data_IF_750741086718
#
_entry.id   IF_750741086718
#
_cell.length_a   1.000
_cell.length_b   1.000
_cell.length_c   1.000
_cell.angle_alpha   90.00
_cell.angle_beta   90.00
_cell.angle_gamma   90.00
#
_symmetry.space_group_name_H-M   'P 1'
#
loop_
_entity.id
_entity.type
_entity.pdbx_description
1 polymer ?
#
# COMPACT_ATOMS: atom_id res chain seq x y z
N UNK A 1 -41.46 -44.72 15.75
CA UNK A 1 -42.54 -43.63 15.45
C UNK A 1 -41.98 -42.29 15.31
N UNK A 2 -41.21 -41.57 14.84
CA UNK A 2 -41.62 -41.28 13.60
C UNK A 2 -42.45 -40.09 13.68
N UNK A 3 -41.97 -38.78 13.52
CA UNK A 3 -42.14 -37.17 12.94
C UNK A 3 -41.64 -36.25 13.60
N UNK A 4 -40.66 -34.69 12.83
CA UNK A 4 -41.11 -34.92 11.57
C UNK A 4 -40.11 -33.76 11.42
N UNK A 5 -39.39 -33.96 10.12
CA UNK A 5 -38.29 -32.98 9.86
C UNK A 5 -39.29 -31.69 8.54
N UNK A 6 -38.81 -30.60 8.96
CA UNK A 6 -39.06 -29.58 8.26
C UNK A 6 -38.39 -28.93 6.83
N UNK A 7 -37.95 -29.51 6.22
CA UNK A 7 -37.98 -28.59 4.80
C UNK A 7 -38.28 -27.14 4.61
N UNK A 8 -37.38 -26.40 4.24
CA UNK A 8 -37.39 -25.51 3.63
C UNK A 8 -36.54 -25.62 2.37
N UNK A 9 -37.30 -25.27 1.21
CA UNK A 9 -37.29 -25.66 -0.16
C UNK A 9 -37.17 -24.08 -0.89
N UNK A 10 -36.14 -24.01 -1.98
CA UNK A 10 -36.25 -22.76 -2.87
C UNK A 10 -37.33 -22.25 -3.73
N UNK A 11 -37.69 -21.08 -3.92
CA UNK A 11 -37.67 -20.55 -5.46
C UNK A 11 -38.60 -19.60 -5.26
N UNK A 12 -37.74 -18.14 -6.39
CA UNK A 12 -38.46 -17.00 -7.13
C UNK A 12 -39.49 -16.47 -6.69
N UNK A 13 -39.36 -15.00 -6.95
CA UNK A 13 -39.84 -14.11 -7.76
C UNK A 13 -38.92 -12.97 -7.97
N UNK A 14 -38.63 -12.94 -9.62
CA UNK A 14 -38.02 -11.59 -10.01
C UNK A 14 -39.66 -10.53 -9.91
N UNK A 15 -39.24 -9.57 -9.77
CA UNK A 15 -40.12 -8.25 -10.29
C UNK A 15 -39.39 -7.02 -10.77
N UNK A 16 -39.33 -6.78 -11.69
CA UNK A 16 -38.73 -5.40 -11.84
C UNK A 16 -39.78 -4.59 -11.83
N UNK A 17 -39.25 -3.07 -11.40
CA UNK A 17 -39.93 -2.00 -11.93
C UNK A 17 -39.45 -0.24 -11.43
N UNK A 18 -38.76 0.62 -12.17
CA UNK A 18 -38.58 1.73 -12.90
C UNK A 18 -38.93 2.93 -11.35
N UNK A 19 -38.40 3.62 -10.85
CA UNK A 19 -38.19 5.09 -10.92
C UNK A 19 -37.91 5.90 -11.51
N UNK A 20 -38.77 6.81 -11.75
CA UNK A 20 -38.59 7.68 -12.45
C UNK A 20 -38.37 9.26 -11.51
N UNK A 21 -37.52 9.74 -11.55
CA UNK A 21 -37.44 10.95 -11.63
C UNK A 21 -36.99 12.04 -12.36
N UNK A 22 -37.86 13.29 -12.42
CA UNK A 22 -37.03 14.39 -13.26
C UNK A 22 -36.30 15.18 -13.40
N UNK A 23 -36.07 15.45 -14.94
CA UNK A 23 -34.66 16.64 -15.34
C UNK A 23 -35.56 18.42 -14.70
N UNK A 24 -34.84 18.98 -14.46
CA UNK A 24 -34.84 20.48 -14.23
C UNK A 24 -33.71 21.51 -14.52
N UNK A 25 -34.70 21.84 -15.88
CA UNK A 25 -33.00 22.81 -16.68
C UNK A 25 -33.57 24.14 -15.63
N UNK A 26 -32.35 24.68 -15.19
CA UNK A 26 -32.09 26.57 -15.68
C UNK A 26 -31.31 26.86 -16.28
N UNK A 27 -31.73 27.72 -17.16
CA UNK A 27 -30.94 28.47 -18.63
C UNK A 27 -30.68 29.97 -17.69
N UNK A 28 -29.62 30.69 -18.19
CA UNK A 28 -29.09 31.57 -18.08
C UNK A 28 -28.45 32.55 -17.43
N UNK A 29 -26.79 33.01 -17.76
CA UNK A 29 -26.82 34.61 -18.13
C UNK A 29 -25.38 34.49 -18.87
N UNK A 30 -25.42 35.18 -19.93
CA UNK A 30 -24.51 35.62 -20.82
C UNK A 30 -23.95 37.45 -19.95
N UNK A 31 -22.57 37.20 -20.12
CA UNK A 31 -22.08 38.71 -19.57
C UNK A 31 -20.94 38.86 -20.63
N UNK A 32 -21.18 39.53 -21.66
CA UNK A 32 -19.96 40.00 -22.75
C UNK A 32 -19.36 41.50 -21.84
N UNK A 33 -18.12 41.07 -22.07
CA UNK A 33 -17.40 42.78 -21.98
C UNK A 33 -16.26 43.15 -22.31
N UNK A 34 -15.96 44.16 -22.95
CA UNK A 34 -15.11 44.50 -24.09
C UNK A 34 -14.17 45.37 -23.55
N UNK A 35 -12.85 45.44 -24.59
CA UNK A 35 -12.16 46.84 -24.30
C UNK A 35 -11.03 46.78 -23.92
N UNK A 36 -9.79 47.08 -25.05
CA UNK A 36 -8.80 48.05 -24.32
C UNK A 36 -7.56 48.03 -24.88
N UNK A 37 -7.33 47.90 -26.48
CA UNK A 37 -6.18 48.31 -27.56
C UNK A 37 -5.47 49.33 -26.49
N UNK A 38 -3.77 49.88 -26.72
CA UNK A 38 -3.69 50.76 -27.62
C UNK A 38 -1.99 50.87 -27.44
N UNK A 39 -1.68 50.84 -28.68
CA UNK A 39 -0.29 50.69 -28.92
C UNK A 39 1.04 51.89 -28.50
N UNK A 40 2.21 51.62 -28.78
CA UNK A 40 3.18 52.66 -27.94
C UNK A 40 4.46 52.20 -28.80
N UNK A 41 4.38 52.71 -30.04
CA UNK A 41 5.58 52.47 -30.88
C UNK A 41 6.95 53.99 -30.55
N UNK A 42 8.47 53.50 -29.63
CA UNK A 42 8.89 54.73 -29.43
C UNK A 42 10.27 53.87 -30.28
N UNK A 43 10.85 54.22 -30.96
CA UNK A 43 12.53 53.68 -31.90
C UNK A 43 13.74 54.86 -31.26
N UNK A 44 14.91 55.13 -30.49
CA UNK A 44 16.39 55.40 -30.88
C UNK A 44 17.37 54.93 -30.55
N UNK A 45 18.51 54.68 -31.28
CA UNK A 45 19.48 54.45 -30.69
C UNK A 45 20.23 54.56 -29.84
N UNK A 46 21.45 53.49 -29.53
CA UNK A 46 22.68 53.68 -29.41
C UNK A 46 23.67 54.45 -28.87
N UNK A 47 24.45 53.73 -27.63
CA UNK A 47 25.86 54.16 -27.11
C UNK A 47 26.41 52.72 -26.41
N UNK A 48 27.34 52.38 -27.34
CA UNK A 48 27.78 51.05 -26.65
C UNK A 48 29.06 51.76 -25.68
N UNK A 49 29.02 50.56 -24.37
CA UNK A 49 29.74 51.02 -23.09
C UNK A 49 30.59 49.63 -22.64
N UNK A 50 31.69 49.25 -22.68
CA UNK A 50 31.93 48.15 -22.47
C UNK A 50 32.86 48.12 -21.79
N UNK A 51 31.96 47.50 -20.71
CA UNK A 51 31.92 46.69 -19.18
C UNK A 51 32.11 45.53 -19.05
N UNK A 52 33.30 44.72 -19.20
CA UNK A 52 33.62 43.09 -18.58
C UNK A 52 33.24 43.34 -17.08
N UNK A 53 32.03 42.93 -17.06
CA UNK A 53 31.50 41.96 -15.64
C UNK A 53 31.93 40.68 -16.07
N UNK A 54 32.40 40.33 -14.91
CA UNK A 54 33.08 38.79 -14.81
C UNK A 54 31.86 38.36 -14.31
N UNK A 55 30.85 37.80 -15.08
CA UNK A 55 29.97 36.52 -14.98
C UNK A 55 30.52 35.50 -13.85
N UNK A 56 30.95 36.10 -12.08
CA UNK A 56 31.04 34.76 -11.15
C UNK A 56 29.38 34.09 -11.51
N UNK A 57 29.86 32.40 -12.72
CA UNK A 57 28.67 32.16 -12.28
C UNK A 57 28.42 31.24 -10.97
N UNK A 58 27.60 31.58 -10.17
CA UNK A 58 27.13 31.05 -9.21
C UNK A 58 26.39 30.33 -10.13
N UNK A 59 26.65 28.98 -9.94
CA UNK A 59 25.56 27.81 -9.97
C UNK A 59 24.43 27.96 -8.82
N UNK A 60 23.53 28.83 -9.19
CA UNK A 60 22.15 28.74 -8.31
C UNK A 60 21.76 27.15 -8.21
N UNK A 61 21.55 26.59 -7.25
CA UNK A 61 21.29 25.06 -6.69
C UNK A 61 20.19 25.52 -6.79
N UNK A 62 19.10 24.59 -8.00
CA UNK A 62 17.89 25.00 -8.26
C UNK A 62 17.42 24.24 -7.31
N UNK A 63 16.54 25.16 -6.35
CA UNK A 63 15.47 24.59 -5.00
C UNK A 63 14.63 24.78 -5.30
N UNK A 64 14.16 24.25 -6.87
CA UNK A 64 12.66 23.52 -7.43
C UNK A 64 12.81 22.18 -7.00
N UNK A 65 11.43 21.64 -6.57
CA UNK A 65 11.27 20.06 -6.22
C UNK A 65 11.01 19.64 -7.63
N UNK A 66 11.91 18.69 -7.71
CA UNK A 66 11.53 17.72 -9.29
C UNK A 66 10.64 16.65 -8.82
N UNK A 67 9.92 16.04 -9.68
CA UNK A 67 9.31 15.19 -10.25
C UNK A 67 10.23 13.86 -10.18
N UNK A 68 9.67 12.68 -9.38
CA UNK A 68 10.33 11.49 -9.05
C UNK A 68 9.04 10.25 -9.75
N UNK A 69 9.36 9.44 -9.81
CA UNK A 69 8.50 8.00 -10.01
C UNK A 69 9.52 6.81 -9.18
N UNK A 70 8.80 6.32 -8.10
CA UNK A 70 10.07 5.38 -7.67
C UNK A 70 8.84 3.93 -7.88
N UNK A 71 9.59 3.10 -8.72
CA UNK A 71 8.74 1.73 -9.21
C UNK A 71 8.88 0.82 -8.29
N UNK A 72 7.82 0.01 -7.95
CA UNK A 72 7.39 -1.42 -7.03
C UNK A 72 7.77 -2.37 -8.14
N UNK A 73 8.43 -3.16 -7.69
CA UNK A 73 8.01 -4.83 -8.25
C UNK A 73 7.96 -5.89 -6.96
N UNK A 74 7.38 -6.76 -7.40
CA UNK A 74 6.33 -8.35 -6.15
C UNK A 74 6.97 -9.20 -7.17
N UNK A 75 7.58 -10.19 -6.34
CA UNK A 75 7.98 -11.58 -6.75
C UNK A 75 8.00 -12.23 -5.86
N UNK A 76 7.96 -13.69 -5.52
CA UNK A 76 8.16 -14.50 -4.89
C UNK A 76 9.59 -15.55 -5.66
N UNK A 77 11.20 -15.36 -5.05
CA UNK A 77 11.81 -15.62 -5.97
C UNK A 77 11.87 -15.02 -6.99
N UNK A 78 12.00 -16.35 -8.33
CA UNK A 78 11.99 -15.09 -9.29
C UNK A 78 10.78 -15.35 -10.56
N UNK A 79 9.53 -15.62 -9.51
CA UNK A 79 8.39 -15.41 -10.07
C UNK A 79 7.85 -14.44 -9.58
N UNK A 80 7.03 -13.60 -10.86
CA UNK A 80 6.49 -12.33 -10.81
C UNK A 80 4.89 -12.36 -9.95
N UNK A 81 4.68 -11.46 -9.29
CA UNK A 81 3.07 -11.93 -8.48
C UNK A 81 2.18 -11.08 -9.57
N UNK A 82 1.06 -11.61 -9.67
CA UNK A 82 0.10 -11.20 -10.18
C UNK A 82 -1.21 -12.63 -10.15
N UNK A 83 -2.43 -12.35 -10.35
CA UNK A 83 -3.36 -13.37 -9.86
C UNK A 83 -3.46 -14.81 -10.44
N UNK A 84 -2.84 -14.95 -11.19
CA UNK A 84 -2.18 -16.04 -12.18
C UNK A 84 -1.16 -16.80 -12.06
N UNK A 85 -0.67 -16.16 -10.62
CA UNK A 85 1.04 -16.66 -10.53
C UNK A 85 0.84 -17.85 -9.46
N UNK A 86 1.13 -19.42 -9.63
CA UNK A 86 1.84 -20.29 -9.28
C UNK A 86 2.93 -19.58 -8.10
N UNK A 87 2.94 -20.01 -6.84
CA UNK A 87 4.27 -19.85 -5.91
C UNK A 87 4.66 -20.97 -5.28
N UNK A 88 5.84 -21.52 -5.94
CA UNK A 88 6.42 -22.73 -5.26
C UNK A 88 7.37 -22.74 -4.03
N UNK A 89 7.65 -23.57 -3.00
CA UNK A 89 8.84 -23.65 -2.66
C UNK A 89 8.78 -22.45 -1.48
N UNK A 90 7.22 -22.46 -1.13
CA UNK A 90 7.14 -21.21 0.15
C UNK A 90 7.43 -21.70 1.62
N UNK A 91 8.25 -21.04 2.09
CA UNK A 91 8.62 -21.54 4.02
C UNK A 91 9.14 -22.95 4.25
N UNK A 92 9.16 -23.44 5.42
CA UNK A 92 9.78 -24.64 5.39
C UNK A 92 9.83 -25.91 5.42
N UNK A 93 8.34 -26.04 4.90
CA UNK A 93 7.67 -26.94 4.55
C UNK A 93 7.31 -26.94 2.51
N UNK A 94 8.24 -25.77 1.88
CA UNK A 94 8.05 -26.06 0.14
C UNK A 94 6.44 -26.24 0.09
N UNK A 95 5.74 -25.00 0.67
CA UNK A 95 4.58 -24.90 0.47
C UNK A 95 4.46 -24.44 -1.28
N UNK A 96 3.56 -24.99 -1.80
CA UNK A 96 2.92 -24.91 -3.21
C UNK A 96 1.49 -23.28 -2.99
N UNK A 97 1.37 -22.23 -3.56
CA UNK A 97 0.10 -21.54 -2.75
C UNK A 97 -0.11 -20.71 -4.69
N UNK A 98 -1.50 -19.99 -4.47
CA UNK A 98 -1.88 -18.72 -5.53
C UNK A 98 -2.32 -17.54 -5.00
N UNK A 99 -2.41 -16.66 -5.34
CA UNK A 99 -2.54 -15.57 -5.02
C UNK A 99 -3.89 -14.49 -4.59
N UNK A 100 -4.12 -14.68 -3.54
CA UNK A 100 -5.25 -14.15 -2.94
C UNK A 100 -5.89 -12.88 -2.52
N UNK A 101 -4.87 -12.48 -1.74
CA UNK A 101 -4.23 -10.60 -2.39
C UNK A 101 -2.74 -9.97 -2.12
N UNK A 102 -2.63 -9.31 -3.03
CA UNK A 102 -1.47 -8.63 -2.81
C UNK A 102 -1.43 -7.14 -2.83
N UNK A 103 -1.83 -6.35 -2.12
CA UNK A 103 -1.57 -5.33 -1.37
C UNK A 103 -1.05 -4.62 -0.32
N UNK A 104 -0.59 -3.38 -0.45
CA UNK A 104 0.22 -2.87 0.82
C UNK A 104 0.43 -1.22 0.66
N UNK A 105 0.19 -0.59 1.91
CA UNK A 105 0.71 0.81 1.78
C UNK A 105 1.28 1.16 2.46
N UNK A 106 1.95 2.11 1.76
CA UNK A 106 3.66 2.81 2.17
C UNK A 106 3.31 4.95 2.46
N UNK A 107 3.77 4.67 3.43
CA UNK A 107 3.53 6.24 3.48
C UNK A 107 5.62 6.87 4.04
N UNK A 108 5.01 8.34 3.94
CA UNK A 108 6.17 9.21 4.63
C UNK A 108 7.41 9.05 3.40
N UNK A 109 7.70 8.08 2.10
CA UNK A 109 8.19 8.57 1.72
C UNK A 109 9.84 9.54 1.63
N UNK A 110 11.12 9.21 1.45
CA UNK A 110 12.62 9.98 1.46
C UNK A 110 13.58 9.19 1.01
N UNK A 111 14.56 10.41 0.44
CA UNK A 111 15.27 9.71 -0.32
C UNK A 111 16.40 9.66 0.96
N UNK A 112 17.68 9.67 1.04
CA UNK A 112 18.60 9.76 1.80
C UNK A 112 19.86 10.45 1.18
N UNK A 113 20.44 11.13 1.20
CA UNK A 113 21.76 11.51 0.57
C UNK A 113 22.88 10.76 0.96
N UNK A 114 24.16 10.76 0.66
CA UNK A 114 25.42 10.19 0.91
C UNK A 114 25.91 10.77 2.13
N UNK A 115 25.30 11.94 2.59
CA UNK A 115 25.93 12.77 3.85
C UNK A 115 24.45 12.32 4.81
N UNK A 116 23.66 11.72 4.60
CA UNK A 116 22.71 11.15 5.74
C UNK A 116 21.63 11.63 5.73
N UNK A 117 21.49 13.14 4.77
CA UNK A 117 20.11 13.81 5.65
C UNK A 117 19.04 13.48 4.17
N UNK A 118 17.92 13.37 4.68
CA UNK A 118 16.55 12.86 4.85
C UNK A 118 15.58 14.10 3.84
N UNK A 119 15.26 14.07 2.34
CA UNK A 119 14.82 14.63 1.57
C UNK A 119 13.33 13.78 1.12
N UNK A 120 12.34 14.17 2.08
CA UNK A 120 10.84 13.99 1.93
C UNK A 120 10.28 14.08 0.74
N UNK A 121 9.85 12.73 0.47
CA UNK A 121 8.97 13.29 -1.04
C UNK A 121 7.93 13.04 -0.75
N UNK A 122 7.06 14.37 -1.45
CA UNK A 122 5.71 14.96 -1.24
C UNK A 122 5.15 13.94 -2.65
N UNK A 123 4.22 13.24 -2.05
CA UNK A 123 3.70 12.43 -2.90
C UNK A 123 2.65 12.98 -3.99
N UNK A 124 1.80 12.75 -5.35
CA UNK A 124 1.06 13.07 -6.26
C UNK A 124 -0.58 12.82 -5.50
N UNK A 125 -1.39 13.17 -5.42
CA UNK A 125 -2.67 13.32 -4.88
C UNK A 125 -3.52 12.66 -6.40
N UNK A 126 -3.34 11.10 -6.62
CA UNK A 126 -3.58 10.18 -7.45
C UNK A 126 -4.81 9.45 -7.68
N UNK A 127 -5.63 9.80 -6.45
CA UNK A 127 -6.45 8.24 -5.71
C UNK A 127 -6.30 7.46 -5.47
N UNK A 128 -5.54 6.64 -6.33
CA UNK A 128 -4.45 5.20 -5.60
C UNK A 128 -3.01 6.05 -4.78
N UNK A 129 -2.97 7.34 -4.36
CA UNK A 129 -2.21 8.30 -3.25
C UNK A 129 -2.85 9.11 -3.22
N UNK A 130 -3.28 9.29 -1.64
CA UNK A 130 -3.74 10.44 -1.45
C UNK A 130 -2.53 11.21 0.04
N UNK A 131 -2.70 12.03 0.62
CA UNK A 131 -2.08 12.51 1.88
C UNK A 131 -0.96 12.05 2.41
N UNK A 132 -0.01 11.65 1.30
CA UNK A 132 1.50 11.17 1.51
C UNK A 132 1.39 9.65 2.21
N UNK A 133 0.04 9.08 1.64
CA UNK A 133 -0.17 7.65 1.69
C UNK A 133 -0.10 7.01 0.14
N UNK A 134 0.54 6.02 -0.42
CA UNK A 134 0.05 5.45 -1.20
C UNK A 134 -0.31 3.89 -1.25
N UNK A 135 -1.27 3.64 -1.77
CA UNK A 135 -1.71 1.80 -1.62
C UNK A 135 -0.83 1.34 -3.06
N UNK A 136 -0.35 0.06 -2.95
CA UNK A 136 0.53 -0.30 -3.95
C UNK A 136 -0.47 -1.86 -4.00
N UNK A 137 -1.04 -2.11 -5.17
CA UNK A 137 -1.64 -3.25 -5.40
C UNK A 137 -1.02 -3.50 -7.11
N UNK A 138 -0.86 -5.35 -6.36
CA UNK A 138 0.06 -6.05 -7.72
C UNK A 138 -1.00 -6.82 -8.38
N UNK A 139 -2.33 -6.83 -7.93
CA UNK A 139 -3.32 -7.84 -8.55
C UNK A 139 -4.23 -7.57 -9.78
N UNK A 140 -3.75 -7.90 -11.16
CA UNK A 140 -4.32 -7.58 -12.32
C UNK A 140 -5.64 -8.10 -12.19
N UNK A 141 -6.34 -8.44 -11.47
CA UNK A 141 -7.70 -8.93 -11.33
C UNK A 141 -8.05 -8.80 -9.81
N UNK A 142 -9.43 -8.10 -9.90
CA UNK A 142 -10.55 -7.53 -8.77
C UNK A 142 -10.80 -8.92 -7.84
N UNK A 143 -11.32 -9.15 -7.00
CA UNK A 143 -11.92 -10.01 -6.32
C UNK A 143 -12.06 -10.17 -4.39
N UNK A 144 -12.75 -10.81 -3.85
CA UNK A 144 -12.55 -10.71 -2.36
C UNK A 144 -12.79 -12.17 -1.98
N UNK A 145 -12.56 -12.92 -0.56
CA UNK A 145 -12.59 -14.05 -0.38
C UNK A 145 -12.42 -15.41 -0.93
N UNK A 146 -13.70 -15.84 -0.89
CA UNK A 146 -13.50 -17.05 -1.56
C UNK A 146 -13.22 -16.40 -3.40
N UNK A 147 -13.39 -15.77 -4.41
CA UNK A 147 -13.38 -14.93 -5.35
C UNK A 147 -12.14 -13.89 -5.35
N UNK A 148 -11.24 -14.13 -4.57
CA UNK A 148 -10.22 -13.33 -4.80
C UNK A 148 -9.27 -13.60 -6.13
N UNK A 149 -8.45 -12.62 -6.82
CA UNK A 149 -8.03 -12.65 -8.00
C UNK A 149 -8.82 -13.14 -9.14
N UNK A 150 -10.61 -13.56 -9.13
CA UNK A 150 -11.19 -14.33 -10.20
C UNK A 150 -12.24 -13.53 -10.53
N UNK A 151 -12.19 -12.06 -10.63
CA UNK A 151 -13.27 -11.09 -10.62
C UNK A 151 -12.47 -10.66 -11.90
N UNK A 152 -13.01 -9.32 -12.07
CA UNK A 152 -12.73 -8.24 -13.46
C UNK A 152 -11.42 -7.98 -13.25
N UNK A 153 -10.58 -7.58 -14.83
CA UNK A 153 -9.37 -6.60 -14.46
C UNK A 153 -9.42 -5.62 -13.55
N UNK A 154 -8.14 -5.49 -12.75
CA UNK A 154 -7.92 -4.14 -12.48
C UNK A 154 -7.21 -2.87 -12.87
N UNK A 155 -8.58 -1.87 -12.56
CA UNK A 155 -8.00 -0.63 -13.19
C UNK A 155 -7.29 0.59 -12.47
N UNK A 156 -7.18 -0.20 -11.15
CA UNK A 156 -6.69 0.67 -10.29
C UNK A 156 -5.41 0.15 -9.45
N UNK A 157 -5.00 -1.41 -10.53
CA UNK A 157 -3.25 -1.89 -10.09
C UNK A 157 -2.24 -0.75 -10.34
N UNK A 158 -1.56 -0.24 -8.95
CA UNK A 158 -0.59 0.65 -8.93
C UNK A 158 0.56 -0.22 -8.48
N UNK A 159 1.69 -0.02 -9.22
CA UNK A 159 3.09 -0.42 -8.73
C UNK A 159 4.17 0.57 -9.17
N UNK A 160 3.58 1.49 -8.60
CA UNK A 160 4.47 2.84 -8.22
C UNK A 160 4.15 4.10 -7.27
N UNK A 161 5.05 4.42 -6.73
CA UNK A 161 4.90 5.80 -6.50
C UNK A 161 5.46 6.99 -7.11
N UNK A 162 4.49 8.32 -7.28
CA UNK A 162 4.75 9.46 -7.92
C UNK A 162 4.89 10.50 -6.91
N UNK A 163 5.40 11.22 -6.71
CA UNK A 163 6.03 12.64 -6.00
C UNK A 163 6.83 13.65 -6.90
N UNK A 164 7.24 14.53 -5.47
CA UNK A 164 8.38 15.63 -5.77
C UNK A 164 9.08 15.59 -4.91
N UNK A 165 10.37 16.02 -4.72
CA UNK A 165 11.17 15.93 -3.94
C UNK A 165 12.22 17.11 -4.00
N UNK A 166 12.72 18.06 -3.43
CA UNK A 166 13.75 18.89 -3.17
C UNK A 166 14.97 18.50 -3.33
N UNK A 167 15.89 18.01 -3.99
CA UNK A 167 17.34 17.32 -4.53
C UNK A 167 18.28 18.09 -4.23
N UNK A 168 18.44 18.98 -5.12
CA UNK A 168 19.46 19.81 -5.31
C UNK A 168 20.64 19.34 -5.92
N UNK A 169 21.59 19.65 -5.53
CA UNK A 169 22.83 18.88 -5.94
C UNK A 169 23.39 17.43 -4.88
N UNK A 170 22.27 17.37 -4.30
CA UNK A 170 23.05 15.87 -3.65
C UNK A 170 22.95 14.50 -4.05
N UNK A 171 24.12 14.09 -3.78
CA UNK A 171 24.02 12.57 -4.05
C UNK A 171 23.12 11.77 -3.27
N UNK A 172 21.72 10.91 -4.11
CA UNK A 172 21.04 9.95 -2.95
C UNK A 172 22.02 8.54 -2.90
N UNK A 173 21.87 8.16 -1.87
CA UNK A 173 22.57 6.84 -1.27
C UNK A 173 21.39 5.79 -0.96
N UNK A 174 20.26 6.26 -0.56
CA UNK A 174 19.25 5.34 -0.19
C UNK A 174 18.00 6.05 -0.19
N UNK A 175 16.61 4.72 0.02
CA UNK A 175 15.67 5.43 0.07
C UNK A 175 14.77 4.46 1.40
N UNK A 176 14.03 5.65 1.74
CA UNK A 176 13.24 4.98 2.95
C UNK A 176 11.78 5.24 2.90
N UNK A 177 11.02 4.72 2.98
CA UNK A 177 9.54 4.44 3.28
C UNK A 177 9.20 3.68 4.62
N UNK A 178 7.80 3.84 4.89
CA UNK A 178 7.07 3.43 6.31
C UNK A 178 6.44 2.23 5.34
N UNK A 179 6.08 1.13 5.68
CA UNK A 179 4.99 0.14 5.18
C UNK A 179 4.10 0.20 6.65
N UNK A 180 3.04 0.69 5.92
CA UNK A 180 1.29 0.60 6.57
C UNK A 180 0.79 2.54 6.85
N UNK A 181 -0.37 2.44 7.46
CA UNK A 181 -1.03 3.98 7.43
C UNK A 181 -0.32 4.41 8.99
N UNK A 182 -0.06 5.89 8.63
CA UNK A 182 0.31 6.67 9.91
C UNK A 182 -0.76 6.59 10.49
N UNK A 183 -0.20 6.61 12.02
CA UNK A 183 -1.18 6.77 13.56
C UNK A 183 -2.36 7.70 13.15
N UNK A 184 -2.02 8.92 12.48
CA UNK A 184 -3.22 9.71 12.36
C UNK A 184 -4.45 9.46 11.62
N UNK A 185 -4.21 8.35 10.55
CA UNK A 185 -5.14 7.93 9.46
C UNK A 185 -5.46 6.79 9.69
N UNK A 186 -5.01 6.10 11.08
CA UNK A 186 -4.68 4.22 10.95
C UNK A 186 -6.53 4.31 11.19
N UNK A 187 -7.38 4.85 12.23
CA UNK A 187 -8.40 4.58 12.93
C UNK A 187 -9.39 5.64 12.53
N UNK A 188 -9.41 6.43 11.54
CA UNK A 188 -10.29 7.67 11.21
C UNK A 188 -11.32 6.57 10.54
N UNK A 189 -12.61 7.39 10.24
CA UNK A 189 -13.74 6.70 9.60
C UNK A 189 -13.80 6.70 8.23
N UNK A 190 -13.25 5.44 8.00
CA UNK A 190 -13.08 4.49 6.65
C UNK A 190 -13.75 5.20 5.69
N UNK A 191 -15.78 5.40 6.08
CA UNK A 191 -16.43 5.78 4.81
C UNK A 191 -16.02 7.05 4.80
N UNK A 192 -15.60 8.01 5.80
CA UNK A 192 -15.44 9.64 5.05
C UNK A 192 -14.27 9.44 4.59
N UNK A 193 -13.24 8.77 4.67
CA UNK A 193 -11.74 8.93 4.15
C UNK A 193 -11.66 8.56 2.60
N UNK A 194 -10.79 9.43 2.23
CA UNK A 194 -10.22 9.55 0.83
C UNK A 194 -9.75 8.63 0.13
N UNK A 195 -9.96 8.36 -0.91
CA UNK A 195 -8.81 7.53 -1.73
C UNK A 195 -7.58 7.79 -1.49
N UNK A 196 -6.61 6.46 -1.06
CA UNK A 196 -6.79 5.49 -1.20
C UNK A 196 -7.54 4.32 0.29
N UNK A 197 -7.79 5.32 1.20
CA UNK A 197 -8.15 4.49 2.47
C UNK A 197 -9.58 4.43 2.57
N UNK A 198 -10.47 5.03 1.54
CA UNK A 198 -11.96 5.02 1.62
C UNK A 198 -12.46 3.28 1.40
N UNK A 199 -13.28 3.05 2.40
CA UNK A 199 -14.17 2.02 2.30
C UNK A 199 -15.37 1.82 2.53
N UNK A 200 -16.24 1.97 1.39
CA UNK A 200 -16.06 1.00 0.82
C UNK A 200 -15.41 1.56 -0.57
N UNK A 201 -14.06 1.47 -1.33
CA UNK A 201 -13.47 1.47 -2.29
C UNK A 201 -12.19 0.88 -2.22
N UNK A 202 -11.05 1.52 -2.70
CA UNK A 202 -9.56 0.90 -2.75
C UNK A 202 -8.92 0.10 -1.59
N UNK A 203 -9.43 0.28 -0.27
CA UNK A 203 -9.38 -0.53 0.50
C UNK A 203 -9.75 -1.19 1.01
N UNK A 204 -11.08 -1.67 0.40
CA UNK A 204 -12.00 -2.55 0.70
C UNK A 204 -11.25 -3.89 0.71
N UNK A 205 -11.46 -4.54 2.21
CA UNK A 205 -11.30 -5.95 2.63
C UNK A 205 -9.11 -5.21 3.16
N UNK A 206 -8.87 -4.52 3.17
CA UNK A 206 -7.90 -3.70 3.63
C UNK A 206 -8.37 -3.28 5.01
N UNK A 207 -9.25 -3.70 5.65
CA UNK A 207 -9.38 -2.60 7.14
C UNK A 207 -10.10 -4.02 8.09
N UNK A 208 -9.58 -4.14 9.10
CA UNK A 208 -9.77 -5.12 9.81
C UNK A 208 -11.47 -5.20 10.32
N UNK A 209 -12.09 -6.50 10.74
CA UNK A 209 -13.08 -6.78 10.51
C UNK A 209 -13.46 -6.96 12.29
N UNK A 210 -12.35 -7.26 12.85
CA UNK A 210 -11.91 -7.88 14.70
C UNK A 210 -11.67 -6.71 15.26
N UNK A 211 -10.65 -5.36 14.99
CA UNK A 211 -10.58 -4.67 15.16
C UNK A 211 -10.22 -3.38 14.35
N UNK A 212 -10.27 -2.24 15.20
CA UNK A 212 -10.38 -0.84 14.34
C UNK A 212 -9.21 -0.23 13.45
N UNK A 213 -9.51 -0.50 12.23
CA UNK A 213 -8.25 0.72 11.48
C UNK A 213 -7.80 -0.05 10.61
N UNK A 214 -7.04 -0.33 9.93
CA UNK A 214 -6.51 -0.85 8.38
C UNK A 214 -5.62 -1.82 8.65
N UNK A 215 -5.32 -2.81 7.65
CA UNK A 215 -4.39 -3.52 7.76
C UNK A 215 -3.52 -2.92 6.87
N UNK A 216 -1.92 -3.00 6.64
CA UNK A 216 -1.06 -1.99 6.26
C UNK A 216 -0.94 -3.17 5.15
N UNK A 217 -1.06 -4.34 5.34
CA UNK A 217 -0.59 -5.28 4.07
C UNK A 217 -1.75 -6.36 4.06
N UNK A 218 -2.10 -6.92 2.59
CA UNK A 218 -3.13 -8.12 2.67
C UNK A 218 -2.17 -8.75 1.35
N UNK A 219 -0.95 -9.49 2.15
CA UNK A 219 0.05 -10.41 1.36
C UNK A 219 -0.84 -11.91 1.56
N UNK A 220 -1.64 -12.08 0.94
CA UNK A 220 -2.44 -13.52 1.03
C UNK A 220 -2.33 -14.60 0.20
N UNK A 221 -2.43 -15.44 0.22
CA UNK A 221 -2.85 -16.47 -0.81
C UNK A 221 -3.32 -17.96 0.00
N UNK A 222 -3.51 -18.95 -1.30
CA UNK A 222 -4.57 -19.74 -1.24
C UNK A 222 -3.20 -20.92 -1.01
N UNK A 223 -3.08 -22.00 -0.26
CA UNK A 223 -2.26 -22.81 -0.32
C UNK A 223 -2.98 -23.82 -0.74
N UNK A 224 -2.23 -24.79 -1.63
CA UNK A 224 -2.47 -25.96 -2.29
C UNK A 224 -2.91 -27.41 -1.62
N UNK A 225 -2.30 -27.59 -0.71
CA UNK A 225 -2.32 -28.18 0.28
C UNK A 225 -3.33 -27.37 1.71
N UNK A 226 -4.24 -27.92 2.38
CA UNK A 226 -4.64 -26.81 3.36
C UNK A 226 -4.35 -27.29 4.66
N UNK A 227 -3.89 -26.13 5.20
CA UNK A 227 -3.24 -25.97 6.49
C UNK A 227 -4.07 -26.53 7.69
N UNK A 228 -2.91 -26.51 8.68
CA UNK A 228 -3.95 -27.94 9.70
C UNK A 228 -3.36 -27.19 10.96
N UNK A 229 -4.15 -27.33 12.27
CA UNK A 229 -3.60 -27.02 13.45
C UNK A 229 -3.46 -28.36 14.42
N UNK A 230 -2.23 -28.40 14.79
CA UNK A 230 -1.79 -29.23 15.89
C UNK A 230 -2.14 -29.49 16.97
N UNK A 231 -3.06 -28.30 17.70
CA UNK A 231 -3.89 -28.70 18.81
C UNK A 231 -5.22 -28.94 18.56
N UNK A 232 -5.82 -29.10 17.49
CA UNK A 232 -7.15 -29.69 17.15
C UNK A 232 -6.75 -29.97 15.50
N UNK A 233 -6.93 -31.36 15.24
CA UNK A 233 -6.97 -32.43 14.09
C UNK A 233 -8.51 -32.00 13.04
N UNK A 234 -9.25 -31.28 13.52
CA UNK A 234 -10.40 -30.83 12.87
C UNK A 234 -10.49 -29.53 12.17
N UNK A 235 -9.60 -28.94 12.76
CA UNK A 235 -9.62 -27.38 12.25
C UNK A 235 -8.20 -27.39 10.85
N UNK A 236 -8.85 -26.57 9.76
CA UNK A 236 -7.75 -26.76 8.32
C UNK A 236 -8.42 -25.13 8.38
N UNK A 237 -7.60 -24.96 7.32
CA UNK A 237 -7.83 -23.40 6.32
C UNK A 237 -6.79 -23.53 4.91
N UNK A 238 -7.70 -22.88 4.20
CA UNK A 238 -6.65 -22.92 2.63
C UNK A 238 -6.11 -21.73 2.51
N UNK A 239 -6.02 -20.80 3.43
CA UNK A 239 -5.72 -19.20 2.75
C UNK A 239 -4.49 -19.00 4.27
N UNK A 240 -3.44 -18.70 3.85
CA UNK A 240 -2.52 -17.89 5.11
C UNK A 240 -2.46 -16.75 4.66
N UNK A 241 -3.03 -15.99 5.59
CA UNK A 241 -3.25 -14.49 5.83
C UNK A 241 -1.65 -13.56 6.40
N UNK A 242 -1.30 -12.64 5.58
CA UNK A 242 0.07 -11.56 5.78
C UNK A 242 -0.54 -10.29 6.04
N UNK A 243 -1.21 -10.10 7.25
CA UNK A 243 -2.39 -8.47 7.78
C UNK A 243 -0.86 -7.97 8.64
N UNK A 244 -0.16 -7.27 8.41
CA UNK A 244 0.60 -6.44 9.16
C UNK A 244 -0.68 -5.55 10.12
N UNK A 245 -0.53 -4.94 10.86
CA UNK A 245 -1.27 -3.91 11.29
C UNK A 245 -1.23 -3.49 12.59
N UNK A 246 -1.72 -2.16 13.00
CA UNK A 246 -1.56 -1.72 14.71
C UNK A 246 -2.63 -2.47 15.63
N UNK A 247 -1.95 -2.96 16.99
CA UNK A 247 -2.99 -4.00 17.86
C UNK A 247 -2.50 -3.01 19.25
N UNK A 248 -3.42 -4.26 19.50
CA UNK A 248 -3.68 -3.46 21.25
C UNK A 248 -4.20 -2.48 21.49
N UNK A 249 -5.20 -2.43 20.43
CA UNK A 249 -5.84 -0.79 20.39
C UNK A 249 -7.00 -0.57 21.15
N UNK A 250 -7.10 0.33 21.78
CA UNK A 250 -8.33 0.78 22.32
C UNK A 250 -9.09 2.61 22.44
N UNK A 251 -10.20 2.93 22.63
CA UNK A 251 -10.76 3.81 22.53
C UNK A 251 -11.69 4.04 21.21
N UNK A 252 -12.54 4.52 20.84
CA UNK A 252 -13.76 4.31 19.95
C UNK A 252 -13.15 5.82 18.98
N UNK A 253 -12.72 5.38 17.94
CA UNK A 253 -12.63 6.37 16.73
C UNK A 253 -14.32 6.83 16.23
N UNK A 254 -15.49 5.68 16.43
CA UNK A 254 -16.59 6.06 15.39
C UNK A 254 -17.27 7.00 16.14
N UNK A 255 -17.04 7.09 17.46
CA UNK A 255 -17.48 8.14 18.59
C UNK A 255 -16.54 9.45 18.41
N UNK A 256 -15.67 9.99 17.53
CA UNK A 256 -14.44 10.68 17.76
C UNK A 256 -13.83 10.97 18.51
N UNK A 257 -13.55 10.05 19.44
CA UNK A 257 -12.41 9.25 20.64
C UNK A 257 -11.22 9.18 19.88
N UNK A 258 -10.10 9.58 20.53
CA UNK A 258 -8.53 9.06 19.83
C UNK A 258 -8.44 7.39 20.15
N UNK A 259 -7.87 6.70 19.12
CA UNK A 259 -7.36 5.36 19.88
C UNK A 259 -5.98 5.37 19.81
N UNK A 260 -5.28 4.66 20.33
CA UNK A 260 -4.05 4.47 21.32
C UNK A 260 -4.05 2.62 21.16
N UNK A 261 -3.21 2.80 20.55
CA UNK A 261 -2.55 1.21 20.27
C UNK A 261 -0.79 1.02 20.87
N UNK A 262 -0.81 -0.24 21.81
CA UNK A 262 0.13 -0.42 22.02
C UNK A 262 1.05 -1.22 21.28
N UNK A 263 0.70 -1.78 20.14
CA UNK A 263 1.70 -2.06 19.54
C UNK A 263 1.30 -1.59 17.94
N UNK A 264 2.31 -0.12 17.08
CA UNK A 264 1.75 0.16 16.35
C UNK A 264 2.18 -0.49 14.58
N UNK A 265 3.21 -1.29 14.88
CA UNK A 265 3.48 -2.36 13.81
C UNK A 265 3.95 -1.95 12.32
N UNK A 266 4.54 -0.80 12.06
CA UNK A 266 5.06 -0.07 11.43
C UNK A 266 6.63 -0.40 10.86
N UNK A 267 6.59 -1.23 9.95
CA UNK A 267 8.57 -1.45 10.04
C UNK A 267 8.54 0.08 8.93
N UNK A 268 10.02 0.67 9.16
CA UNK A 268 10.62 1.61 8.75
C UNK A 268 11.62 0.80 7.52
N UNK A 269 11.33 0.58 6.45
CA UNK A 269 12.28 0.26 5.66
C UNK A 269 13.59 1.15 5.15
N UNK A 270 14.71 0.75 5.00
CA UNK A 270 15.88 1.36 4.50
C UNK A 270 16.40 0.84 3.34
N UNK A 271 16.56 0.91 2.25
CA UNK A 271 17.06 0.24 0.94
C UNK A 271 18.22 1.30 0.51
N UNK A 272 20.11 0.51 0.64
CA UNK A 272 21.05 1.43 -0.05
C UNK A 272 21.12 1.07 -1.26
N UNK A 273 22.01 1.68 -1.87
CA UNK A 273 22.39 1.66 -3.60
C UNK A 273 21.04 2.23 -4.22
N UNK A 274 20.21 2.85 -3.68
CA UNK A 274 19.31 3.61 -4.84
C UNK A 274 19.97 4.34 -5.46
N UNK A 275 19.17 4.25 -6.68
CA UNK A 275 19.63 5.83 -8.12
C UNK A 275 18.67 6.05 -8.49
N UNK A 276 18.23 7.31 -8.38
CA UNK A 276 16.70 8.23 -8.63
C UNK A 276 16.72 7.97 -10.71
N UNK A 277 15.67 7.00 -10.76
CA UNK A 277 15.39 6.92 -12.16
C UNK A 277 15.82 5.66 -13.34
N UNK A 278 16.47 4.69 -12.10
CA UNK A 278 16.90 3.53 -12.35
C UNK A 278 16.75 2.00 -11.16
N UNK A 279 16.60 2.86 -9.96
CA UNK A 279 15.85 1.55 -8.87
C UNK A 279 14.38 0.90 -9.17
N UNK A 280 14.35 -0.31 -8.98
CA UNK A 280 13.08 -0.54 -8.46
C UNK A 280 12.94 -1.23 -6.98
N UNK A 281 12.25 -0.73 -6.51
CA UNK A 281 11.96 -1.26 -5.22
C UNK A 281 11.30 -2.33 -5.16
N UNK A 282 11.73 -3.62 -4.89
CA UNK A 282 11.25 -5.40 -4.94
C UNK A 282 10.88 -5.95 -3.61
N UNK A 283 9.98 -6.06 -3.46
CA UNK A 283 8.86 -7.08 -2.41
C UNK A 283 9.41 -8.58 -2.78
N UNK A 284 10.17 -9.32 -2.00
CA UNK A 284 9.88 -10.93 -2.39
C UNK A 284 9.30 -11.51 -1.48
N UNK A 285 8.09 -12.36 -1.72
CA UNK A 285 7.30 -12.85 -0.91
C UNK A 285 7.83 -13.96 -0.46
N UNK A 286 8.65 -15.06 -1.24
CA UNK A 286 9.37 -16.13 -0.83
C UNK A 286 10.39 -15.88 0.47
N UNK A 287 10.79 -15.12 0.59
CA UNK A 287 11.93 -13.83 1.37
C UNK A 287 11.04 -13.59 2.76
N UNK A 288 10.14 -13.30 2.77
CA UNK A 288 9.38 -12.85 3.62
C UNK A 288 8.68 -13.75 4.55
N UNK A 289 8.40 -15.10 4.14
CA UNK A 289 7.86 -16.12 4.24
C UNK A 289 8.78 -17.75 4.24
N UNK A 290 10.29 -17.23 4.27
CA UNK A 290 10.98 -18.03 4.25
C UNK A 290 11.61 -19.00 5.72
N UNK A 291 11.01 -18.27 6.74
CA UNK A 291 11.22 -18.92 7.77
C UNK A 291 9.84 -19.42 8.93
N UNK A 292 8.34 -19.32 8.03
CA UNK A 292 7.33 -20.10 7.88
C UNK A 292 7.02 -21.13 7.98
N UNK A 293 6.28 -21.87 8.88
CA UNK A 293 5.70 -23.25 8.46
C UNK A 293 4.59 -22.99 7.83
N UNK A 294 4.20 -22.50 6.68
CA UNK A 294 2.64 -22.59 5.85
C UNK A 294 1.99 -24.01 5.80
N UNK A 295 2.55 -24.92 6.37
CA UNK A 295 1.63 -26.08 6.46
C UNK A 295 0.61 -26.03 7.78
N UNK A 296 1.06 -25.52 8.62
CA UNK A 296 0.59 -25.33 10.43
C UNK A 296 0.24 -24.12 10.66
N UNK A 297 -0.97 -23.83 11.25
CA UNK A 297 -0.89 -22.83 12.04
C UNK A 297 -1.19 -23.29 14.04
N UNK A 298 -0.59 -22.39 14.51
CA UNK A 298 -0.52 -22.78 16.13
C UNK A 298 -1.73 -22.11 16.99
N UNK A 299 -2.51 -21.14 16.58
CA UNK A 299 -3.88 -20.78 17.38
C UNK A 299 -3.81 -19.28 16.57
N UNK A 300 -4.96 -18.77 16.61
CA UNK A 300 -5.86 -18.13 16.01
C UNK A 300 -6.34 -18.57 14.43
N UNK A 301 -6.36 -17.06 13.49
CA UNK A 301 -6.38 -17.40 11.85
C UNK A 301 -5.53 -17.73 11.44
N UNK A 302 -5.52 -18.19 10.77
CA UNK A 302 -4.56 -19.04 9.85
C UNK A 302 -3.38 -17.85 9.38
N UNK A 303 -1.99 -17.69 9.73
CA UNK A 303 -1.05 -17.39 9.68
C UNK A 303 -1.15 -16.10 10.25
N UNK A 304 -0.07 -15.04 9.62
CA UNK A 304 -0.12 -13.82 10.62
C UNK A 304 -1.26 -12.79 10.59
N UNK A 305 -1.75 -12.33 11.55
CA UNK A 305 -2.68 -11.11 11.52
C UNK A 305 -2.45 -9.82 12.40
N UNK A 306 -1.02 -9.86 13.09
CA UNK A 306 -0.17 -9.18 14.01
C UNK A 306 -0.50 -9.13 15.80
N UNK A 307 -1.42 -10.26 15.63
CA UNK A 307 -1.93 -10.54 16.82
C UNK A 307 -0.50 -10.64 18.12
N UNK A 308 -0.34 -10.21 19.36
CA UNK A 308 0.39 -10.36 19.60
C UNK A 308 0.89 -11.60 20.49
N UNK A 309 0.33 -12.60 20.37
CA UNK A 309 0.41 -14.00 21.00
C UNK A 309 -0.06 -15.01 19.74
N UNK A 310 -0.18 -14.38 18.22
CA UNK A 310 -0.06 -15.25 17.47
C UNK A 310 1.51 -15.79 17.13
N UNK A 311 1.22 -17.24 16.93
CA UNK A 311 2.75 -17.50 17.12
C UNK A 311 3.31 -17.79 15.40
N UNK A 312 2.76 -17.57 14.62
CA UNK A 312 2.84 -16.94 13.29
C UNK A 312 3.00 -15.86 12.70
N UNK A 313 3.33 -15.20 13.23
CA UNK A 313 3.69 -13.79 13.32
C UNK A 313 5.32 -13.51 13.77
N UNK A 314 6.19 -14.21 14.24
CA UNK A 314 7.17 -13.89 15.01
C UNK A 314 8.53 -13.97 14.02
N UNK A 315 8.14 -14.64 12.55
CA UNK A 315 9.22 -14.96 11.62
C UNK A 315 8.99 -13.69 10.71
N UNK A 316 7.42 -13.87 10.58
CA UNK A 316 7.35 -12.81 9.46
C UNK A 316 7.52 -11.57 10.03
N UNK A 317 7.41 -11.10 11.10
CA UNK A 317 7.84 -9.54 12.11
C UNK A 317 9.49 -9.29 11.64
N UNK A 318 10.08 -10.64 11.74
CA UNK A 318 11.48 -10.18 11.55
C UNK A 318 12.18 -10.49 10.23
N UNK A 319 11.37 -10.76 9.17
CA UNK A 319 11.50 -11.05 7.67
C UNK A 319 11.13 -9.43 7.44
N UNK A 320 10.06 -8.28 8.41
CA UNK A 320 9.83 -7.42 8.19
C UNK A 320 11.14 -6.05 8.85
N UNK A 321 12.05 -6.48 9.79
CA UNK A 321 12.60 -5.89 10.71
C UNK A 321 12.01 -5.38 11.82
N UNK A 322 10.44 -6.15 12.41
CA UNK A 322 9.93 -5.58 13.20
C UNK A 322 10.29 -6.73 14.52
N UNK A 323 9.98 -6.04 15.86
CA UNK A 323 10.03 -7.00 16.99
C UNK A 323 8.45 -7.37 16.75
N UNK A 324 8.22 -8.68 17.69
CA UNK A 324 7.23 -9.10 17.99
C UNK A 324 7.04 -9.46 19.12
N UNK A 325 6.17 -9.90 20.59
CA UNK A 325 6.39 -10.57 21.44
C UNK A 325 6.42 -11.54 21.76
N UNK A 326 5.97 -12.63 20.81
CA UNK A 326 6.64 -14.23 20.68
C UNK A 326 8.43 -14.47 20.21
N UNK A 327 8.75 -13.28 19.96
CA UNK A 327 10.38 -13.45 18.97
C UNK A 327 10.80 -13.24 20.60
N UNK A 328 12.30 -14.24 20.13
CA UNK A 328 12.86 -15.35 21.15
C UNK A 328 14.50 -14.54 20.78
N UNK A 329 14.19 -13.45 19.87
CA UNK A 329 15.66 -12.77 19.47
C UNK A 329 15.27 -11.14 18.89
N UNK A 330 16.08 -10.21 19.07
CA UNK A 330 16.01 -9.16 18.47
C UNK A 330 15.80 -9.17 16.78
N UNK A 331 15.45 -8.35 16.10
CA UNK A 331 15.30 -8.87 14.92
C UNK A 331 16.50 -8.25 13.69
N UNK A 332 16.51 -8.57 13.42
CA UNK A 332 17.78 -8.24 12.23
C UNK A 332 17.55 -6.90 11.49
N UNK A 333 17.98 -6.45 10.54
CA UNK A 333 17.57 -5.56 9.36
C UNK A 333 16.29 -6.39 8.74
N UNK A 334 15.18 -5.96 7.88
CA UNK A 334 14.57 -6.43 7.34
C UNK A 334 15.18 -7.39 5.65
N UNK A 335 14.06 -8.56 5.29
CA UNK A 335 14.91 -8.96 4.18
C UNK A 335 13.75 -9.51 2.79
N UNK A 336 12.72 -8.83 3.27
CA UNK A 336 12.06 -8.85 2.22
C UNK A 336 11.97 -8.10 1.25
N UNK A 337 12.36 -7.19 1.46
CA UNK A 337 12.51 -5.67 0.31
C UNK A 337 14.44 -5.71 0.24
N UNK A 338 14.23 -5.30 -1.64
CA UNK A 338 15.74 -4.96 -2.08
C UNK A 338 15.42 -4.01 -3.09
N UNK A 339 16.90 -3.40 -3.41
CA UNK A 339 16.86 -2.84 -5.33
C UNK A 339 16.87 -3.70 -5.99
N UNK A 340 16.00 -3.40 -6.90
CA UNK A 340 17.05 -4.07 -8.15
C UNK A 340 17.14 -3.12 -9.27
N UNK A 341 18.12 -2.56 -9.32
CA UNK A 341 18.42 -1.74 -10.67
C UNK A 341 18.32 -2.35 -12.11
N UNK A 342 17.92 -1.42 -12.77
CA UNK A 342 17.85 -2.17 -14.61
C UNK A 342 18.69 -2.19 -15.18
#
# INVERSE_FOLDING_TARGET
>A
MGKVMEKINSANIFKSLAIKLPLACIAGALLTACGGSSSGSSTSNSSSSSSSSVSSSSSSVSNEPVAITIPFSAVSGSTDINCAATLEGLGTVSTRATIADFRFYVHNLRLVTSTGEELPITLDETGVQADNIALLDFRDKLGTGATACQGDANPTMNKQVVGKVLIGNNTIASVRFVLGVPATHNHADQTLAKEPLKTPGLSSGMHWGWNVGYKFTGLDVFTAVPITRPSDANWTNSRWNIHLGSTGCTGDAVSGGAVTCTAGNRAEITLTNFVVGESTIQLDYAKLVEHSNMGEDGGGPAGCMSGATDPECATIFASLGLAHATQTTAPSAQTAFSIVNK
#
